data_IF_723152354442
#
_entry.id   IF_723152354442
#
_cell.length_a   1.000
_cell.length_b   1.000
_cell.length_c   1.000
_cell.angle_alpha   90.00
_cell.angle_beta   90.00
_cell.angle_gamma   90.00
#
_symmetry.space_group_name_H-M   'P 1'
#
loop_
_entity.id
_entity.type
_entity.pdbx_description
1 polymer ?
#
# COMPACT_ATOMS: atom_id res chain seq x y z
N UNK A 1 2.54 -18.72 9.73
CA UNK A 1 2.64 -17.23 10.15
C UNK A 1 2.66 -16.92 8.81
N UNK A 2 1.95 -16.10 7.84
CA UNK A 2 2.29 -16.03 6.39
C UNK A 2 3.93 -14.95 6.33
N UNK A 3 4.96 -15.68 5.54
CA UNK A 3 5.62 -14.97 5.14
C UNK A 3 5.87 -13.45 4.47
N UNK A 4 5.64 -12.61 4.70
CA UNK A 4 5.48 -11.17 4.74
C UNK A 4 6.35 -10.56 3.10
N UNK A 5 7.41 -11.67 3.05
CA UNK A 5 8.28 -11.29 1.90
C UNK A 5 7.25 -11.81 0.67
N UNK A 6 6.84 -12.87 0.82
CA UNK A 6 6.04 -13.49 -0.46
C UNK A 6 4.90 -12.95 -1.35
N UNK A 7 4.15 -12.41 -2.16
CA UNK A 7 3.38 -12.22 -3.07
C UNK A 7 1.79 -12.03 -2.36
N UNK A 8 1.76 -13.50 -1.62
CA UNK A 8 0.41 -13.95 -0.94
C UNK A 8 0.46 -12.95 0.30
N UNK A 9 1.62 -13.22 1.20
CA UNK A 9 1.85 -12.38 2.46
C UNK A 9 1.65 -10.90 2.42
N UNK A 10 2.25 -10.51 1.49
CA UNK A 10 2.52 -8.95 0.90
C UNK A 10 0.60 -8.38 0.94
N UNK A 11 -0.14 -9.34 0.26
CA UNK A 11 -1.36 -9.00 -0.03
C UNK A 11 -2.08 -9.43 1.19
N UNK A 12 -1.94 -10.56 2.30
CA UNK A 12 -2.70 -10.46 2.91
C UNK A 12 -2.31 -9.22 4.17
N UNK A 13 -1.07 -8.95 4.61
CA UNK A 13 -0.51 -8.14 5.65
C UNK A 13 -0.77 -6.92 5.50
N UNK A 14 -0.39 -6.57 4.37
CA UNK A 14 -0.36 -5.34 3.61
C UNK A 14 -1.80 -4.97 3.60
N UNK A 15 -3.41 -5.93 2.92
CA UNK A 15 -4.13 -5.33 2.72
C UNK A 15 -4.76 -5.34 4.35
N UNK A 16 -4.56 -6.07 4.99
CA UNK A 16 -4.78 -5.83 6.96
C UNK A 16 -4.42 -4.05 6.83
N UNK A 17 -3.56 -4.03 6.91
CA UNK A 17 -2.79 -2.98 7.30
C UNK A 17 -3.60 -1.21 6.66
N UNK A 18 -4.08 -1.69 5.38
CA UNK A 18 -5.00 -0.70 4.48
C UNK A 18 -5.90 -0.52 5.18
N UNK A 19 -6.68 -1.55 5.37
CA UNK A 19 -8.25 -1.40 5.68
C UNK A 19 -7.92 -1.32 7.33
N UNK A 20 -7.11 -1.33 8.08
CA UNK A 20 -6.62 -0.32 9.36
C UNK A 20 -6.70 1.00 9.59
N UNK A 21 -5.72 1.59 8.69
CA UNK A 21 -5.33 3.14 7.96
C UNK A 21 -6.73 3.57 7.71
N UNK A 22 -7.05 3.38 6.60
CA UNK A 22 -8.57 3.74 5.93
C UNK A 22 -9.77 3.53 7.47
N UNK A 23 -9.43 2.81 8.50
CA UNK A 23 -10.59 2.80 9.36
C UNK A 23 -10.10 3.86 10.53
N UNK A 24 -8.65 4.18 10.55
CA UNK A 24 -8.30 4.86 11.38
C UNK A 24 -8.40 6.20 11.09
N UNK A 25 -8.55 6.38 9.53
CA UNK A 25 -8.82 7.75 9.12
C UNK A 25 -10.52 8.33 9.30
N UNK A 26 -10.86 7.23 9.32
CA UNK A 26 -12.59 7.58 9.18
C UNK A 26 -12.94 7.88 10.34
N UNK A 27 -12.56 7.34 11.74
CA UNK A 27 -12.75 7.10 13.54
C UNK A 27 -12.11 8.35 14.01
N UNK A 28 -11.33 9.55 13.45
CA UNK A 28 -10.69 10.67 13.79
C UNK A 28 -9.40 10.06 14.30
N UNK A 29 -8.68 9.22 14.14
CA UNK A 29 -7.75 8.92 14.60
C UNK A 29 -6.23 9.52 13.91
N UNK A 30 -6.20 9.44 12.76
CA UNK A 30 -4.91 9.93 11.68
C UNK A 30 -5.79 10.61 10.60
N UNK A 31 -6.69 11.04 10.76
CA UNK A 31 -7.35 11.78 9.53
C UNK A 31 -8.91 12.47 9.80
N UNK A 32 -9.84 12.77 8.95
CA UNK A 32 -9.67 12.80 7.62
C UNK A 32 -8.48 14.34 7.33
N UNK A 33 -8.99 14.88 7.97
CA UNK A 33 -7.98 16.75 8.38
C UNK A 33 -7.32 16.53 8.94
N UNK A 34 -6.03 17.33 9.18
CA UNK A 34 -4.90 17.83 10.14
C UNK A 34 -5.18 17.71 11.53
N UNK A 35 -6.60 18.42 11.60
CA UNK A 35 -7.20 18.56 12.75
C UNK A 35 -7.79 17.61 13.35
N UNK A 36 -8.13 16.99 12.74
CA UNK A 36 -8.59 15.59 13.12
C UNK A 36 -7.70 14.58 13.45
N UNK A 37 -6.16 14.49 13.23
CA UNK A 37 -5.46 13.31 13.45
C UNK A 37 -5.02 13.98 14.79
N UNK A 38 -4.70 12.77 15.74
CA UNK A 38 -3.79 12.51 16.38
C UNK A 38 -2.05 13.36 16.14
N UNK A 39 -1.55 12.94 15.23
CA UNK A 39 -0.66 13.45 14.93
C UNK A 39 -0.17 14.75 14.38
N UNK A 40 -1.64 15.20 13.87
CA UNK A 40 -1.65 17.11 13.75
C UNK A 40 -1.28 17.09 11.98
N UNK A 41 -0.98 18.45 11.42
CA UNK A 41 -0.57 17.81 9.91
C UNK A 41 0.86 17.20 9.71
N UNK A 42 1.24 16.77 10.45
CA UNK A 42 2.33 15.80 10.21
C UNK A 42 2.09 14.44 9.49
N UNK A 43 0.94 14.00 10.14
CA UNK A 43 0.62 12.80 9.53
C UNK A 43 -0.95 12.65 9.47
N UNK A 44 -1.75 12.65 8.55
CA UNK A 44 -3.11 12.82 8.30
C UNK A 44 -3.32 11.97 6.59
N UNK A 45 -4.72 11.57 6.53
CA UNK A 45 -4.61 11.10 5.57
C UNK A 45 -6.41 11.28 4.99
N UNK A 46 -6.50 12.11 3.97
CA UNK A 46 -8.08 12.80 3.73
C UNK A 46 -8.75 11.93 2.90
N UNK A 47 -10.46 12.03 2.79
CA UNK A 47 -11.28 11.08 2.61
C UNK A 47 -10.82 10.02 1.61
N UNK A 48 -10.37 10.92 0.11
CA UNK A 48 -9.79 10.22 -1.07
C UNK A 48 -8.21 9.23 -0.60
N UNK A 49 -7.84 9.61 0.03
CA UNK A 49 -6.72 8.67 0.59
C UNK A 49 -7.19 7.10 1.16
N UNK A 50 -8.75 7.95 2.18
CA UNK A 50 -9.20 6.92 2.66
C UNK A 50 -9.55 5.92 2.28
N UNK A 51 -10.30 6.78 1.04
CA UNK A 51 -11.22 5.71 0.42
C UNK A 51 -10.57 4.57 -0.61
N UNK A 52 -8.99 4.90 -1.08
CA UNK A 52 -8.33 3.90 -1.87
C UNK A 52 -7.70 3.32 -0.85
N UNK A 53 -7.35 3.56 0.05
CA UNK A 53 -6.50 2.48 1.00
C UNK A 53 -7.65 1.48 1.86
N UNK A 54 -9.33 1.86 1.61
CA UNK A 54 -10.28 0.77 1.80
C UNK A 54 -10.24 -0.06 0.96
N UNK A 55 -10.27 0.89 -0.31
CA UNK A 55 -10.67 -0.22 -1.49
C UNK A 55 -9.51 -1.23 -2.00
N UNK A 56 -8.18 -0.83 -2.04
CA UNK A 56 -7.28 -1.40 -2.34
C UNK A 56 -6.90 -2.27 -1.36
N UNK A 57 -6.95 -2.39 0.21
CA UNK A 57 -7.18 -3.49 1.38
C UNK A 57 -7.75 -4.67 0.87
N UNK A 58 -9.23 -3.72 0.67
CA UNK A 58 -10.27 -5.01 0.44
C UNK A 58 -9.74 -5.97 -0.68
N UNK A 59 -9.51 -5.49 -1.71
CA UNK A 59 -9.25 -5.68 -2.92
C UNK A 59 -7.91 -6.78 -2.76
N UNK A 60 -6.82 -6.26 -1.85
CA UNK A 60 -5.57 -7.29 -1.72
C UNK A 60 -6.08 -8.22 -0.91
N UNK A 61 -6.98 -8.26 0.08
CA UNK A 61 -7.19 -9.39 0.98
C UNK A 61 -7.74 -10.25 0.20
N UNK A 62 -8.59 -10.03 -0.81
CA UNK A 62 -9.75 -10.84 -1.45
C UNK A 62 -8.60 -11.55 -2.69
N UNK A 63 -7.08 -10.48 -3.02
CA UNK A 63 -6.56 -11.42 -3.90
C UNK A 63 -5.51 -12.20 -3.55
N UNK A 64 -5.58 -12.21 -2.34
CA UNK A 64 -4.53 -13.29 -0.95
C UNK A 64 -5.53 -14.41 -0.97
N UNK A 65 -6.56 -14.34 -1.31
CA UNK A 65 -7.19 -15.64 -0.80
C UNK A 65 -8.00 -16.49 -2.34
N UNK A 66 -8.38 -15.72 -2.84
CA UNK A 66 -9.07 -15.84 -4.15
C UNK A 66 -8.25 -16.27 -5.43
N UNK A 67 -7.06 -15.77 -5.68
CA UNK A 67 -6.29 -15.45 -6.97
C UNK A 67 -4.91 -16.59 -6.63
N UNK A 68 -5.05 -17.07 -7.93
CA UNK A 68 -3.58 -18.14 -7.98
C UNK A 68 -2.19 -17.48 -7.93
N UNK A 69 -1.16 -17.74 -7.72
CA UNK A 69 0.17 -17.49 -7.08
C UNK A 69 0.44 -16.70 -8.79
N UNK A 70 0.51 -17.53 -10.14
CA UNK A 70 0.62 -16.57 -11.57
C UNK A 70 0.11 -15.01 -11.65
N UNK A 71 -1.02 -14.48 -11.14
CA UNK A 71 -1.98 -13.16 -11.10
C UNK A 71 -1.17 -12.64 -9.51
N UNK A 72 -0.66 -13.17 -8.58
CA UNK A 72 -0.69 -12.53 -7.40
C UNK A 72 0.89 -11.99 -7.77
N UNK A 73 1.41 -12.96 -8.16
CA UNK A 73 3.23 -11.78 -8.17
C UNK A 73 2.98 -10.63 -9.09
N UNK A 74 2.21 -10.79 -10.30
CA UNK A 74 2.47 -9.56 -11.06
C UNK A 74 1.78 -8.00 -10.86
N UNK A 75 0.36 -8.87 -9.86
CA UNK A 75 -0.13 -7.62 -9.02
C UNK A 75 0.48 -6.46 -7.80
N UNK A 76 1.38 -7.19 -7.24
CA UNK A 76 2.06 -7.13 -6.27
C UNK A 76 3.19 -6.39 -6.79
N UNK A 77 3.33 -6.64 -7.96
CA UNK A 77 4.72 -6.18 -8.72
C UNK A 77 4.29 -4.49 -9.01
N UNK A 78 2.96 -4.99 -9.69
CA UNK A 78 2.17 -3.43 -10.10
C UNK A 78 2.22 -2.35 -9.20
N UNK A 79 1.94 -2.84 -8.30
CA UNK A 79 1.09 -2.46 -6.37
C UNK A 79 2.47 -1.74 -6.32
N UNK A 80 3.73 -2.14 -6.16
CA UNK A 80 4.69 -1.70 -6.07
C UNK A 80 5.83 -0.89 -6.84
N UNK A 81 5.34 -0.88 -8.19
CA UNK A 81 5.41 0.39 -8.79
C UNK A 81 5.05 1.74 -9.06
N UNK A 82 2.81 1.24 -8.83
CA UNK A 82 2.60 2.77 -8.55
C UNK A 82 2.66 3.36 -7.19
N UNK A 83 2.98 2.14 -6.44
CA UNK A 83 3.78 3.15 -4.70
C UNK A 83 5.38 3.76 -5.05
N UNK A 84 6.05 3.45 -5.61
CA UNK A 84 6.98 4.50 -5.87
C UNK A 84 7.19 5.36 -6.30
N UNK A 85 5.91 5.08 -7.65
CA UNK A 85 5.63 6.35 -8.76
C UNK A 85 4.65 7.67 -7.68
N UNK A 86 3.97 7.22 -6.95
CA UNK A 86 2.94 7.41 -5.99
C UNK A 86 3.72 8.69 -5.09
N UNK A 87 4.43 7.89 -4.46
CA UNK A 87 5.66 8.51 -3.46
C UNK A 87 6.71 9.35 -4.01
N UNK A 88 7.52 9.03 -5.21
CA UNK A 88 8.48 10.20 -5.70
C UNK A 88 7.29 11.14 -6.26
N UNK A 89 6.54 11.07 -6.81
CA UNK A 89 5.55 12.40 -7.29
C UNK A 89 4.92 13.23 -6.48
N UNK A 90 4.76 13.17 -4.78
CA UNK A 90 4.63 13.48 -3.88
C UNK A 90 5.85 14.53 -3.18
N UNK A 91 6.79 14.27 -3.96
CA UNK A 91 8.28 15.03 -3.71
C UNK A 91 7.81 16.31 -4.77
N UNK A 92 7.64 16.19 -5.35
CA UNK A 92 7.32 18.10 -6.04
C UNK A 92 6.68 18.50 -5.02
N UNK A 93 5.85 19.10 -4.87
CA UNK A 93 5.25 19.36 -3.48
C UNK A 93 3.29 19.45 -3.59
N UNK A 94 2.78 20.81 -3.45
CA UNK A 94 1.47 20.86 -3.45
C UNK A 94 0.86 20.14 -4.65
N UNK A 95 0.48 18.61 -4.64
CA UNK A 95 0.33 17.90 -5.57
C UNK A 95 -0.77 16.84 -5.47
N UNK A 96 -2.10 17.00 -5.98
CA UNK A 96 -3.34 16.39 -6.05
C UNK A 96 -3.72 15.22 -6.78
N UNK A 97 -3.15 13.92 -6.31
CA UNK A 97 -3.42 13.16 -7.13
C UNK A 97 -5.26 12.22 -7.35
N UNK A 98 -5.89 12.28 -8.31
CA UNK A 98 -7.45 11.81 -8.13
C UNK A 98 -8.10 11.97 -6.55
N UNK A 99 -7.80 13.46 -6.18
CA UNK A 99 -8.58 14.04 -4.98
C UNK A 99 -7.60 13.22 -3.39
N UNK A 100 -6.69 13.03 -3.51
CA UNK A 100 -6.15 12.88 -2.55
C UNK A 100 -4.50 13.79 -2.54
N UNK A 101 -4.14 14.62 -1.27
CA UNK A 101 -3.50 15.75 -0.87
C UNK A 101 -2.14 14.97 -0.99
N UNK A 102 -1.12 15.00 -1.07
CA UNK A 102 0.18 14.29 -1.10
C UNK A 102 1.17 14.80 -0.46
N UNK A 103 0.46 15.44 0.65
CA UNK A 103 1.25 16.78 0.82
C UNK A 103 2.13 16.72 2.28
N UNK A 104 2.35 15.49 3.12
CA UNK A 104 2.67 15.13 4.03
C UNK A 104 3.97 14.01 3.78
N UNK A 105 4.98 14.68 4.46
CA UNK A 105 6.49 13.84 4.25
C UNK A 105 6.30 12.48 5.07
N UNK A 106 5.01 12.39 5.85
CA UNK A 106 5.27 10.69 6.37
C UNK A 106 4.40 9.55 5.26
N UNK A 107 3.39 10.75 4.59
CA UNK A 107 2.79 9.93 3.39
C UNK A 107 3.70 9.39 2.29
N UNK A 108 4.48 10.59 2.15
CA UNK A 108 5.80 9.80 0.79
C UNK A 108 6.44 9.17 1.43
N UNK A 109 6.79 9.07 2.85
CA UNK A 109 8.06 7.92 3.32
C UNK A 109 6.62 6.54 2.96
N UNK A 110 5.47 6.61 3.54
CA UNK A 110 4.76 5.56 3.54
C UNK A 110 4.39 4.17 2.23
N UNK A 111 4.49 5.28 1.53
CA UNK A 111 4.43 5.07 -0.78
C UNK A 111 5.56 4.53 -0.79
N UNK A 112 6.63 5.29 -0.51
CA UNK A 112 7.87 4.61 -1.28
C UNK A 112 8.58 3.44 0.10
N UNK A 113 8.20 3.04 0.76
CA UNK A 113 8.46 1.60 2.05
C UNK A 113 7.49 0.98 1.39
N UNK A 114 6.18 0.91 1.47
CA UNK A 114 5.34 -0.15 0.44
C UNK A 114 5.54 -0.11 -0.28
N UNK A 115 5.96 0.91 -1.28
CA UNK A 115 5.94 0.20 -3.19
C UNK A 115 7.64 -0.40 -2.81
N UNK A 116 8.63 -0.14 -1.77
CA UNK A 116 9.63 -0.92 -2.06
C UNK A 116 9.49 -2.78 -1.35
N UNK A 117 8.37 -2.45 -0.22
CA UNK A 117 8.39 -3.84 0.42
C UNK A 117 7.79 -4.73 -0.56
N UNK A 118 6.50 -3.96 -1.54
CA UNK A 118 5.81 -4.75 -2.80
C UNK A 118 6.60 -5.42 -3.58
N UNK A 119 7.42 -4.20 -3.98
CA UNK A 119 8.32 -4.95 -5.03
C UNK A 119 9.30 -5.84 -4.70
N UNK A 120 10.04 -6.14 -3.43
CA UNK A 120 10.48 -7.21 -2.95
C UNK A 120 9.72 -8.04 -2.91
N UNK A 121 8.32 -8.26 -2.36
CA UNK A 121 7.80 -9.41 -2.08
C UNK A 121 7.36 -10.15 -3.52
N UNK A 122 6.87 -9.32 -4.97
CA UNK A 122 6.77 -9.66 -6.08
C UNK A 122 7.89 -10.32 -6.78
N UNK A 123 9.54 -9.39 -6.91
CA UNK A 123 10.71 -9.96 -7.51
C UNK A 123 11.33 -10.78 -6.93
N UNK A 124 11.40 -11.35 -5.51
CA UNK A 124 12.48 -11.94 -4.84
C UNK A 124 11.96 -13.15 -4.86
N UNK A 125 9.77 -13.06 -4.59
CA UNK A 125 9.20 -14.43 -4.76
C UNK A 125 9.75 -15.40 -5.95
N UNK A 126 9.77 -14.52 -6.90
CA UNK A 126 10.24 -15.10 -8.31
C UNK A 126 11.61 -15.75 -7.86
N UNK A 127 12.63 -15.80 -7.38
CA UNK A 127 14.21 -16.44 -7.29
C UNK A 127 14.02 -17.80 -6.72
N UNK A 128 13.28 -17.70 -5.95
CA UNK A 128 12.73 -18.60 -5.32
C UNK A 128 12.23 -19.97 -6.07
N UNK A 129 11.91 -20.19 -7.39
CA UNK A 129 11.69 -21.31 -8.14
C UNK A 129 12.60 -21.76 -8.88
N UNK A 130 13.69 -22.79 -8.38
CA UNK A 130 14.73 -23.02 -8.64
C UNK A 130 14.11 -23.64 -10.20
N UNK A 131 14.06 -23.42 -11.38
CA UNK A 131 13.94 -24.63 -12.39
C UNK A 131 13.71 -25.76 -11.93
N UNK A 132 12.10 -26.43 -11.10
CA UNK A 132 11.92 -27.76 -11.55
C UNK A 132 12.48 -28.46 -12.76
N UNK A 133 13.40 -29.18 -12.56
CA UNK A 133 14.34 -29.94 -14.01
C UNK A 133 13.74 -30.89 -14.19
N UNK A 134 13.68 -30.60 -15.44
CA UNK A 134 13.73 -32.21 -16.48
C UNK A 134 11.68 -32.80 -16.19
#
# INVERSE_FOLDING_TARGET
MSNVLTPRGFLQVGGIVLVLIAILGYVNVIGPTPEASIFGPGWYFDNAENVAHLVLGIVALLAAFFVGAGVQKPLVIIVGVVGILVGLYSLFGDTMLLGAGLQNPADTLLHLVVGAWALWAGLKGAAASPMASM
#
